data_IF_560723822859
#
_entry.id   IF_560723822859
#
_cell.length_a   1.000
_cell.length_b   1.000
_cell.length_c   1.000
_cell.angle_alpha   90.00
_cell.angle_beta   90.00
_cell.angle_gamma   90.00
#
_symmetry.space_group_name_H-M   'P 1'
#
loop_
_entity.id
_entity.type
_entity.pdbx_description
1 polymer ?
#
# COMPACT_ATOMS: atom_id res chain seq x y z
N UNK A 1 16.08 -32.01 -27.84
CA UNK A 1 15.53 -31.11 -27.34
C UNK A 1 15.23 -30.75 -26.18
N UNK A 2 16.09 -30.54 -25.31
CA UNK A 2 15.94 -30.27 -23.67
C UNK A 2 14.46 -29.31 -23.55
N UNK A 3 13.60 -29.71 -23.09
CA UNK A 3 12.71 -29.18 -22.35
C UNK A 3 13.14 -29.13 -20.84
N UNK A 4 13.16 -27.98 -20.68
CA UNK A 4 14.36 -27.53 -19.23
C UNK A 4 12.64 -26.75 -18.09
N UNK A 5 11.99 -27.84 -17.46
CA UNK A 5 11.06 -27.77 -17.28
C UNK A 5 11.37 -26.77 -15.44
N UNK A 6 11.12 -25.52 -15.81
CA UNK A 6 11.05 -24.42 -14.66
C UNK A 6 10.70 -24.69 -13.48
N UNK A 7 10.79 -25.46 -12.42
CA UNK A 7 9.91 -26.17 -11.49
C UNK A 7 9.48 -24.39 -10.69
N UNK A 8 8.81 -24.20 -11.15
CA UNK A 8 7.99 -23.02 -10.10
C UNK A 8 7.65 -23.69 -8.78
N UNK A 9 8.63 -23.47 -7.95
CA UNK A 9 8.20 -23.76 -6.29
C UNK A 9 7.41 -22.60 -6.10
N UNK A 10 6.26 -22.63 -6.21
CA UNK A 10 4.84 -21.56 -5.71
C UNK A 10 4.62 -22.32 -4.18
N UNK A 11 4.87 -23.39 -3.93
CA UNK A 11 5.06 -23.77 -2.30
C UNK A 11 6.53 -23.83 -2.08
N UNK A 12 6.81 -22.72 -1.61
CA UNK A 12 8.22 -22.15 -0.57
C UNK A 12 7.25 -21.86 0.97
N UNK A 13 6.49 -21.44 1.47
CA UNK A 13 5.89 -20.77 2.52
C UNK A 13 5.42 -21.59 3.86
N UNK A 14 4.67 -22.76 3.07
CA UNK A 14 4.12 -23.76 4.10
C UNK A 14 4.53 -23.94 5.30
N UNK A 15 5.89 -24.02 5.61
CA UNK A 15 6.59 -24.27 6.55
C UNK A 15 6.48 -22.92 7.60
N UNK A 16 6.54 -21.92 7.12
CA UNK A 16 6.28 -20.71 7.67
C UNK A 16 5.19 -20.33 7.70
N UNK A 17 4.40 -20.36 7.27
CA UNK A 17 3.03 -19.76 7.26
C UNK A 17 2.69 -20.84 8.05
N UNK A 18 2.42 -22.30 8.06
CA UNK A 18 2.36 -22.90 9.06
C UNK A 18 3.03 -22.74 10.50
N UNK A 19 3.57 -22.42 10.43
CA UNK A 19 4.46 -22.00 12.12
C UNK A 19 3.94 -20.65 12.64
N UNK A 20 3.15 -19.42 11.90
CA UNK A 20 2.83 -18.45 11.94
C UNK A 20 1.27 -18.75 12.77
N UNK A 21 0.62 -19.57 11.97
CA UNK A 21 -0.48 -20.17 11.80
C UNK A 21 -0.66 -21.24 13.21
N UNK A 22 0.05 -22.12 13.20
CA UNK A 22 -0.13 -22.80 14.73
C UNK A 22 0.28 -22.25 16.04
N UNK A 23 1.12 -21.04 15.60
CA UNK A 23 1.62 -20.04 17.16
C UNK A 23 0.15 -19.07 17.08
N UNK A 24 -0.52 -18.58 16.10
CA UNK A 24 -1.74 -17.79 16.19
C UNK A 24 -2.99 -18.62 16.86
N UNK A 25 -2.98 -19.57 15.97
CA UNK A 25 -4.44 -21.05 17.12
C UNK A 25 -3.88 -20.82 18.80
N UNK A 26 -2.55 -21.07 19.11
CA UNK A 26 -2.25 -21.22 19.97
C UNK A 26 -2.74 -20.43 21.16
N UNK A 27 -2.39 -19.17 20.71
CA UNK A 27 -2.54 -17.53 21.04
C UNK A 27 -4.09 -17.72 21.19
N UNK A 28 -5.15 -18.49 20.56
CA UNK A 28 -6.22 -17.92 20.17
C UNK A 28 -7.11 -19.31 21.30
N UNK A 29 -6.26 -20.07 21.32
CA UNK A 29 -6.82 -21.57 22.20
C UNK A 29 -6.40 -20.79 23.84
N UNK A 30 -5.91 -20.20 24.13
CA UNK A 30 -4.74 -19.84 25.38
C UNK A 30 -6.25 -18.93 25.69
N UNK A 31 -5.83 -17.75 25.06
CA UNK A 31 -7.07 -16.84 24.83
C UNK A 31 -8.54 -17.23 25.11
N UNK A 32 -9.10 -17.92 24.78
CA UNK A 32 -10.61 -18.93 25.10
C UNK A 32 -10.52 -19.63 26.28
N UNK A 33 -9.23 -20.21 26.66
CA UNK A 33 -9.29 -20.92 27.64
C UNK A 33 -9.19 -20.15 29.04
N UNK A 34 -8.51 -18.68 28.91
CA UNK A 34 -8.50 -18.33 29.73
C UNK A 34 -9.65 -17.63 30.17
N UNK A 35 -10.15 -16.88 29.06
CA UNK A 35 -11.58 -16.43 29.29
C UNK A 35 -12.90 -17.12 29.94
N UNK A 36 -12.78 -18.18 29.27
CA UNK A 36 -13.38 -19.52 29.67
C UNK A 36 -12.84 -19.30 31.15
N UNK A 37 -12.22 -20.12 31.71
CA UNK A 37 -11.81 -20.21 33.47
C UNK A 37 -12.04 -18.57 34.25
N UNK A 38 -12.30 -17.45 33.40
CA UNK A 38 -12.55 -16.13 33.64
C UNK A 38 -14.19 -16.22 34.00
N UNK A 39 -14.92 -16.38 33.23
CA UNK A 39 -15.93 -16.80 33.41
C UNK A 39 -16.68 -17.04 34.56
N UNK A 40 -15.84 -18.87 34.24
CA UNK A 40 -16.27 -19.71 35.29
C UNK A 40 -15.66 -19.46 36.58
N UNK A 41 -14.86 -19.08 37.31
CA UNK A 41 -14.29 -18.48 38.38
C UNK A 41 -15.37 -16.92 38.84
N UNK A 42 -15.74 -16.39 37.90
CA UNK A 42 -16.96 -15.46 38.26
C UNK A 42 -18.13 -15.80 38.65
N UNK A 43 -18.79 -17.15 37.72
CA UNK A 43 -19.81 -17.66 37.78
C UNK A 43 -20.09 -18.32 39.08
N UNK A 44 -18.26 -19.58 39.90
CA UNK A 44 -18.60 -20.18 40.40
C UNK A 44 -18.19 -19.56 42.20
N UNK A 45 -17.55 -18.10 41.69
CA UNK A 45 -18.16 -17.11 42.85
C UNK A 45 -19.30 -16.76 43.60
N UNK A 46 -19.89 -16.27 42.28
CA UNK A 46 -21.47 -15.61 42.40
C UNK A 46 -22.26 -17.06 43.38
N UNK A 47 -22.36 -17.68 42.53
CA UNK A 47 -23.20 -19.20 42.50
C UNK A 47 -22.96 -19.89 42.99
N UNK A 48 -21.60 -20.93 42.94
CA UNK A 48 -21.11 -21.94 43.77
C UNK A 48 -20.79 -21.84 44.83
N UNK A 49 -20.30 -20.82 45.48
CA UNK A 49 -19.51 -20.29 46.86
C UNK A 49 -20.89 -20.20 47.79
N UNK A 50 -22.14 -19.57 47.72
CA UNK A 50 -23.34 -19.33 48.57
C UNK A 50 -23.62 -20.87 48.55
N UNK A 51 -23.99 -21.63 47.39
CA UNK A 51 -24.71 -23.14 47.57
C UNK A 51 -23.90 -23.85 48.22
N UNK A 52 -22.04 -24.05 48.02
CA UNK A 52 -21.36 -24.75 48.99
C UNK A 52 -21.43 -23.73 50.73
N UNK A 53 -22.02 -23.26 50.41
CA UNK A 53 -22.68 -22.18 52.41
C UNK A 53 -23.46 -22.77 52.77
N UNK A 54 -24.66 -23.72 51.89
CA UNK A 54 -26.00 -23.80 51.80
C UNK A 54 -26.40 -22.64 52.03
N UNK A 55 -26.49 -21.68 51.15
CA UNK A 55 -27.50 -20.65 50.59
C UNK A 55 -28.24 -21.09 49.93
N UNK A 56 -27.93 -22.47 49.19
CA UNK A 56 -28.65 -22.64 47.63
C UNK A 56 -29.01 -24.39 47.63
N UNK A 57 -29.28 -24.70 46.58
CA UNK A 57 -29.05 -26.26 45.98
C UNK A 57 -28.07 -26.77 46.26
N UNK A 58 -27.92 -27.62 46.89
CA UNK A 58 -26.59 -28.31 46.94
C UNK A 58 -25.83 -29.08 45.53
N UNK A 59 -25.72 -28.61 44.71
CA UNK A 59 -25.18 -29.36 43.70
C UNK A 59 -23.73 -29.39 43.71
N UNK A 60 -23.35 -30.88 42.92
CA UNK A 60 -21.85 -31.56 42.78
C UNK A 60 -20.96 -30.32 42.00
N UNK A 61 -19.62 -30.11 42.31
CA UNK A 61 -18.74 -29.07 41.58
C UNK A 61 -18.94 -29.39 40.09
N UNK A 62 -18.77 -30.87 39.90
CA UNK A 62 -18.99 -31.53 38.02
C UNK A 62 -20.51 -30.84 37.36
N UNK A 63 -21.72 -31.45 38.37
CA UNK A 63 -22.79 -30.65 37.59
C UNK A 63 -22.67 -29.66 37.66
N UNK A 64 -22.62 -28.40 38.39
CA UNK A 64 -22.18 -26.68 38.79
C UNK A 64 -21.02 -26.64 37.05
N UNK A 65 -20.27 -27.34 36.67
CA UNK A 65 -19.29 -27.19 35.84
C UNK A 65 -20.12 -27.48 34.55
N UNK A 66 -20.88 -28.81 34.44
CA UNK A 66 -21.70 -29.36 33.46
C UNK A 66 -22.97 -28.16 33.02
N UNK A 67 -23.34 -27.42 34.04
CA UNK A 67 -24.27 -26.25 33.94
C UNK A 67 -23.99 -25.31 33.60
N UNK A 68 -22.69 -24.89 33.86
CA UNK A 68 -22.14 -23.68 33.28
C UNK A 68 -22.07 -23.90 31.85
N UNK A 69 -21.27 -24.90 31.41
CA UNK A 69 -20.35 -25.21 30.17
C UNK A 69 -22.00 -25.30 28.96
N UNK A 70 -22.77 -25.69 29.77
CA UNK A 70 -24.02 -25.85 28.44
C UNK A 70 -24.69 -24.46 28.32
N UNK A 71 -24.74 -23.66 29.43
CA UNK A 71 -25.37 -22.48 29.39
C UNK A 71 -24.36 -21.53 28.45
N UNK A 72 -23.37 -21.61 28.58
CA UNK A 72 -22.32 -20.86 27.82
C UNK A 72 -22.06 -21.87 26.52
N UNK A 73 -22.12 -22.95 26.12
CA UNK A 73 -21.16 -22.88 24.61
C UNK A 73 -21.90 -22.54 23.71
N UNK A 74 -22.60 -21.86 23.54
CA UNK A 74 -22.92 -20.87 22.47
C UNK A 74 -21.96 -19.48 22.17
N UNK A 75 -21.06 -19.57 23.57
CA UNK A 75 -19.93 -18.91 23.13
C UNK A 75 -18.48 -19.55 22.79
N UNK A 76 -18.89 -20.65 22.99
CA UNK A 76 -17.19 -21.62 22.11
C UNK A 76 -17.66 -22.00 20.94
N UNK A 77 -18.68 -21.95 20.37
CA UNK A 77 -18.94 -22.35 19.27
C UNK A 77 -19.00 -21.00 18.20
N UNK A 78 -19.46 -19.95 19.07
CA UNK A 78 -19.23 -18.26 18.14
C UNK A 78 -17.85 -18.10 18.51
N UNK A 79 -16.50 -18.26 19.35
CA UNK A 79 -15.50 -18.28 19.05
C UNK A 79 -14.56 -19.80 17.79
N UNK A 80 -15.03 -20.60 17.70
CA UNK A 80 -14.20 -21.60 17.31
C UNK A 80 -15.17 -21.27 15.57
N UNK A 81 -16.21 -20.69 15.26
CA UNK A 81 -16.97 -20.02 14.07
C UNK A 81 -16.16 -18.76 13.64
N UNK A 82 -15.31 -17.82 14.51
CA UNK A 82 -14.36 -16.61 14.26
C UNK A 82 -13.23 -17.23 13.87
N UNK A 83 -12.61 -17.83 14.42
CA UNK A 83 -11.25 -18.57 14.21
C UNK A 83 -10.94 -18.65 12.92
N UNK A 84 -11.88 -19.82 12.18
CA UNK A 84 -10.73 -19.65 10.72
C UNK A 84 -11.52 -18.29 9.83
N UNK A 85 -11.78 -17.22 9.98
CA UNK A 85 -12.21 -15.98 9.94
C UNK A 85 -10.84 -15.51 9.60
N UNK A 86 -10.48 -15.62 11.29
CA UNK A 86 -9.15 -14.64 11.47
C UNK A 86 -7.99 -15.02 10.98
N UNK A 87 -7.99 -16.57 10.86
CA UNK A 87 -6.64 -17.30 10.43
C UNK A 87 -6.76 -17.02 8.55
N UNK A 88 -7.79 -16.68 7.77
CA UNK A 88 -8.11 -16.54 6.49
C UNK A 88 -7.50 -14.85 6.48
N UNK A 89 -7.59 -14.29 7.22
CA UNK A 89 -7.48 -12.59 7.31
C UNK A 89 -6.33 -12.88 6.94
N UNK A 90 -5.32 -13.05 8.23
CA UNK A 90 -4.14 -13.31 8.26
C UNK A 90 -3.12 -13.45 7.35
N UNK A 91 -3.42 -14.77 7.29
CA UNK A 91 -2.98 -15.28 5.80
C UNK A 91 -2.79 -14.75 4.78
N UNK A 92 -3.94 -14.10 4.36
CA UNK A 92 -3.92 -13.06 3.15
C UNK A 92 -3.23 -11.92 3.35
N UNK A 93 -3.03 -11.67 4.50
CA UNK A 93 -2.34 -10.02 5.01
C UNK A 93 -0.82 -10.31 5.00
N UNK A 94 -0.39 -11.88 5.41
CA UNK A 94 1.21 -12.22 5.16
C UNK A 94 1.51 -12.41 3.74
N UNK A 95 0.36 -12.81 2.41
CA UNK A 95 0.53 -13.21 1.28
C UNK A 95 0.36 -11.78 0.73
N UNK A 96 -0.46 -10.45 1.13
CA UNK A 96 0.41 -9.57 0.31
C UNK A 96 1.47 -8.43 0.94
N UNK A 97 2.14 -9.26 2.19
CA UNK A 97 3.34 -8.55 2.40
C UNK A 97 4.61 -9.50 2.15
N UNK A 98 4.26 -10.75 1.59
CA UNK A 98 5.51 -11.28 1.23
C UNK A 98 6.20 -11.01 -0.01
N UNK A 99 4.86 -11.19 -1.02
CA UNK A 99 5.30 -11.03 -2.33
C UNK A 99 6.08 -9.68 -2.66
N UNK A 100 5.22 -8.51 -2.62
CA UNK A 100 6.64 -7.02 -2.46
C UNK A 100 7.66 -7.41 -1.80
N UNK A 101 7.96 -7.84 -0.66
CA UNK A 101 9.18 -7.82 -0.12
C UNK A 101 10.05 -8.77 -0.52
N UNK A 102 9.91 -10.05 -1.34
CA UNK A 102 10.72 -10.71 -2.34
C UNK A 102 11.13 -9.60 -3.64
N UNK A 103 10.23 -8.68 -3.91
CA UNK A 103 10.69 -7.72 -5.30
C UNK A 103 11.66 -7.09 -4.54
N UNK A 104 11.45 -6.19 -3.52
CA UNK A 104 12.41 -5.30 -3.30
C UNK A 104 13.70 -6.14 -3.08
N UNK A 105 13.62 -7.38 -1.92
CA UNK A 105 15.43 -8.08 -2.01
C UNK A 105 15.84 -8.28 -3.50
N UNK A 106 15.00 -8.56 -4.41
CA UNK A 106 15.80 -8.84 -5.66
C UNK A 106 16.07 -7.55 -6.51
N UNK A 107 15.55 -6.34 -6.17
CA UNK A 107 16.07 -5.16 -6.55
C UNK A 107 17.25 -5.08 -5.89
N UNK A 108 17.34 -5.04 -4.67
CA UNK A 108 18.71 -4.47 -3.92
C UNK A 108 19.57 -5.44 -4.09
N UNK A 109 19.78 -6.68 -4.44
CA UNK A 109 20.63 -7.59 -4.73
C UNK A 109 21.08 -7.63 -5.83
N UNK A 110 20.16 -7.12 -6.96
CA UNK A 110 21.02 -6.31 -8.13
C UNK A 110 21.36 -5.24 -8.62
N UNK A 111 21.54 -4.11 -7.49
CA UNK A 111 21.73 -2.94 -6.99
C UNK A 111 23.55 -3.02 -6.08
N UNK A 112 23.20 -4.28 -5.13
CA UNK A 112 24.70 -4.65 -4.95
C UNK A 112 25.80 -5.48 -5.73
N UNK A 113 24.88 -5.90 -6.87
CA UNK A 113 26.18 -6.60 -8.55
C UNK A 113 26.31 -5.75 -9.47
N UNK A 114 25.98 -4.03 -8.96
CA UNK A 114 26.23 -2.97 -9.71
C UNK A 114 25.17 -3.38 -10.95
N UNK A 115 24.42 -4.14 -11.15
CA UNK A 115 23.42 -4.40 -12.11
C UNK A 115 22.27 -2.69 -12.14
N UNK A 116 21.94 -2.40 -13.64
CA UNK A 116 21.20 -1.25 -13.32
C UNK A 116 19.86 -2.12 -13.31
N UNK A 117 18.54 -1.02 -12.44
CA UNK A 117 17.73 -1.50 -12.02
C UNK A 117 16.68 -0.58 -12.35
N UNK A 118 15.26 -1.25 -12.43
CA UNK A 118 14.48 -0.73 -13.12
C UNK A 118 13.47 -0.25 -11.51
N UNK A 119 12.62 0.94 -11.64
CA UNK A 119 11.54 1.32 -10.50
C UNK A 119 10.89 0.37 -10.59
N UNK A 120 10.30 -0.23 -9.07
CA UNK A 120 9.88 -1.21 -8.61
C UNK A 120 8.02 -0.67 -8.55
N UNK A 121 7.66 -1.29 -9.46
CA UNK A 121 5.98 -1.23 -9.28
C UNK A 121 5.19 -2.37 -8.23
N UNK A 122 4.76 -2.11 -7.71
CA UNK A 122 3.71 -3.07 -6.58
C UNK A 122 2.11 -3.18 -7.24
N UNK A 123 1.42 -3.89 -6.96
CA UNK A 123 0.22 -4.31 -7.71
C UNK A 123 -0.46 -3.19 -6.83
N UNK A 124 -2.09 -2.90 -7.20
CA UNK A 124 -3.18 -2.22 -6.85
C UNK A 124 -3.44 -2.72 -5.93
N UNK A 125 -3.55 -2.06 -4.38
CA UNK A 125 -3.73 -2.97 -3.49
C UNK A 125 -3.02 -3.41 -2.40
N UNK A 126 -1.77 -3.36 -2.53
CA UNK A 126 -0.33 -3.85 -1.96
C UNK A 126 -0.23 -2.66 -0.65
N UNK A 127 0.00 -3.55 0.39
CA UNK A 127 0.29 -2.69 1.76
C UNK A 127 1.26 -2.11 1.86
N UNK A 128 2.71 -2.25 0.85
CA UNK A 128 3.92 -0.98 0.93
C UNK A 128 3.69 -0.43 -0.43
N UNK A 129 2.80 0.16 -0.43
CA UNK A 129 2.57 1.59 -1.27
C UNK A 129 3.81 2.19 -1.23
N UNK A 130 3.73 2.91 -0.16
CA UNK A 130 4.72 4.13 0.72
C UNK A 130 5.90 3.75 0.66
N UNK A 131 6.45 2.42 0.88
CA UNK A 131 7.65 1.85 0.58
C UNK A 131 8.20 1.50 -0.64
N UNK A 132 7.49 1.60 -1.59
CA UNK A 132 7.34 1.76 -3.32
C UNK A 132 7.72 2.91 -3.32
N UNK A 133 7.12 3.79 -2.93
CA UNK A 133 7.65 5.23 -3.51
C UNK A 133 8.68 5.72 -2.95
N UNK A 134 9.30 5.66 -1.78
CA UNK A 134 10.32 6.09 -0.74
C UNK A 134 11.59 5.35 -1.32
N UNK A 135 10.88 3.58 -1.55
CA UNK A 135 12.11 3.15 -2.51
C UNK A 135 12.59 3.65 -4.17
N UNK A 136 11.69 4.11 -4.49
CA UNK A 136 11.82 4.49 -5.94
C UNK A 136 12.69 6.01 -6.09
N UNK A 137 12.43 6.71 -4.95
CA UNK A 137 12.85 7.80 -4.73
C UNK A 137 14.04 8.44 -4.24
N UNK A 138 14.59 6.87 -3.32
CA UNK A 138 15.62 6.68 -3.08
C UNK A 138 15.98 5.97 -4.53
N UNK A 139 16.12 5.23 -5.20
CA UNK A 139 16.67 4.39 -6.65
C UNK A 139 17.01 5.85 -7.83
N UNK A 140 16.15 7.12 -7.90
CA UNK A 140 16.62 8.03 -8.15
C UNK A 140 17.26 8.95 -8.38
N UNK A 141 17.42 9.13 -6.34
CA UNK A 141 18.41 9.83 -5.84
C UNK A 141 19.94 9.63 -6.30
N UNK A 142 20.14 8.37 -6.35
CA UNK A 142 21.40 7.53 -6.49
C UNK A 142 21.97 7.30 -7.82
N UNK A 143 21.36 7.65 -8.89
CA UNK A 143 21.54 7.33 -10.07
C UNK A 143 21.56 5.87 -10.61
N UNK A 144 20.63 5.23 -9.64
CA UNK A 144 20.72 3.25 -9.60
C UNK A 144 20.23 3.00 -10.81
N UNK A 145 19.12 3.86 -11.24
CA UNK A 145 17.75 3.49 -12.36
C UNK A 145 18.94 3.60 -13.62
N UNK A 146 18.58 2.54 -14.48
CA UNK A 146 18.98 2.51 -15.64
C UNK A 146 18.13 3.42 -16.61
N UNK A 147 18.81 4.04 -17.18
CA UNK A 147 17.88 5.52 -17.80
C UNK A 147 16.68 4.58 -18.50
N UNK A 148 15.86 5.06 -18.76
CA UNK A 148 14.47 4.38 -18.55
C UNK A 148 14.61 4.25 -20.24
N UNK A 149 14.40 3.03 -20.83
CA UNK A 149 14.18 2.52 -21.91
C UNK A 149 13.19 2.76 -22.43
N UNK A 150 12.36 3.66 -22.96
CA UNK A 150 11.57 4.58 -23.34
C UNK A 150 10.45 4.26 -23.04
N UNK A 151 9.46 5.39 -22.95
CA UNK A 151 8.12 5.11 -22.98
C UNK A 151 7.30 4.02 -23.88
N UNK A 152 6.70 2.77 -23.44
CA UNK A 152 5.89 2.41 -24.21
C UNK A 152 5.94 3.47 -25.62
N UNK A 153 5.99 2.85 -26.74
CA UNK A 153 5.81 3.43 -28.03
C UNK A 153 4.30 4.02 -28.71
N UNK A 154 3.95 4.52 -27.91
CA UNK A 154 3.10 5.32 -28.00
C UNK A 154 2.65 7.00 -27.53
N UNK A 155 3.52 6.86 -26.31
CA UNK A 155 3.54 8.44 -25.55
C UNK A 155 4.63 9.17 -26.45
N UNK A 156 6.02 8.83 -26.81
CA UNK A 156 6.65 9.59 -27.89
C UNK A 156 6.12 10.07 -28.59
N UNK A 157 5.36 9.94 -29.69
CA UNK A 157 4.44 10.62 -30.93
C UNK A 157 3.82 11.78 -30.06
N UNK A 158 3.53 11.80 -28.91
CA UNK A 158 2.35 12.59 -28.33
C UNK A 158 3.53 13.88 -27.71
N UNK A 159 4.68 13.73 -27.02
CA UNK A 159 5.38 14.68 -26.33
C UNK A 159 6.17 15.08 -27.48
N UNK A 160 6.76 14.49 -28.17
CA UNK A 160 7.89 14.80 -29.14
C UNK A 160 7.14 15.73 -30.28
N UNK A 161 5.86 15.23 -30.53
CA UNK A 161 5.10 16.75 -31.14
C UNK A 161 4.61 17.45 -30.53
N UNK A 162 4.46 17.33 -28.75
CA UNK A 162 3.52 18.82 -28.00
C UNK A 162 5.21 19.24 -28.09
N UNK A 163 6.43 18.87 -27.66
CA UNK A 163 7.74 19.98 -27.93
C UNK A 163 8.11 20.51 -29.23
N UNK A 164 7.76 20.09 -30.09
CA UNK A 164 8.06 20.52 -31.73
C UNK A 164 6.92 21.36 -31.93
N UNK A 165 5.43 21.45 -31.55
CA UNK A 165 4.88 22.83 -31.59
C UNK A 165 4.89 23.91 -30.94
N UNK A 166 5.34 23.08 -29.35
CA UNK A 166 5.57 24.62 -28.41
C UNK A 166 6.92 25.04 -28.92
N UNK A 167 8.14 25.04 -29.22
CA UNK A 167 9.00 25.24 -30.11
C UNK A 167 8.68 26.31 -31.39
N UNK A 168 7.69 25.59 -32.28
CA UNK A 168 7.19 26.35 -33.31
C UNK A 168 6.43 27.74 -32.98
N UNK A 169 5.67 27.62 -31.94
CA UNK A 169 4.60 28.71 -31.23
C UNK A 169 6.01 29.37 -30.46
N UNK A 170 6.94 29.28 -30.19
CA UNK A 170 7.82 30.36 -29.19
C UNK A 170 8.63 30.75 -30.79
N UNK A 171 9.23 30.32 -31.68
CA UNK A 171 9.54 30.80 -33.22
C UNK A 171 8.61 31.89 -33.81
N UNK A 172 7.48 31.63 -33.84
CA UNK A 172 6.70 32.63 -34.31
C UNK A 172 6.12 33.48 -33.02
N UNK A 173 6.17 33.44 -32.10
CA UNK A 173 6.15 34.58 -30.96
C UNK A 173 7.22 35.82 -31.12
N UNK A 174 8.88 35.17 -30.79
CA UNK A 174 9.61 35.93 -31.79
C UNK A 174 10.21 36.88 -32.81
N UNK A 175 9.24 35.79 -33.75
CA UNK A 175 9.04 37.06 -34.84
C UNK A 175 8.08 37.59 -35.05
N UNK A 176 7.04 37.75 -34.61
CA UNK A 176 6.41 38.70 -34.42
C UNK A 176 6.86 39.84 -33.65
N UNK A 177 7.23 39.79 -32.49
CA UNK A 177 7.71 40.42 -31.52
C UNK A 177 8.74 41.47 -32.44
N UNK A 178 10.04 40.33 -33.30
CA UNK A 178 10.69 40.89 -33.95
C UNK A 178 9.91 42.30 -35.07
N UNK A 179 9.40 41.84 -35.92
CA UNK A 179 8.30 42.58 -37.29
C UNK A 179 7.80 44.03 -36.10
N UNK A 180 7.63 43.87 -34.94
CA UNK A 180 6.78 44.86 -33.87
C UNK A 180 7.78 45.68 -33.64
N UNK A 181 8.90 45.40 -33.33
CA UNK A 181 10.10 46.04 -33.26
C UNK A 181 10.67 46.67 -34.20
N UNK A 182 10.89 46.27 -35.57
CA UNK A 182 11.45 46.75 -37.09
C UNK A 182 10.27 48.06 -37.60
N UNK A 183 8.95 47.37 -37.12
CA UNK A 183 8.04 48.86 -37.68
C UNK A 183 8.16 50.28 -36.33
N UNK A 184 8.06 49.92 -35.08
CA UNK A 184 8.65 50.70 -33.96
C UNK A 184 9.71 51.52 -34.14
N UNK A 185 10.89 50.85 -35.40
CA UNK A 185 12.34 51.49 -35.10
C UNK A 185 12.34 52.18 -36.08
N UNK A 186 11.34 52.09 -37.32
CA UNK A 186 11.20 52.84 -39.00
C UNK A 186 10.71 53.61 -38.77
N UNK A 187 9.62 53.99 -37.51
CA UNK A 187 9.04 55.32 -37.41
C UNK A 187 9.99 56.50 -37.21
N UNK A 188 9.55 57.57 -38.45
CA UNK A 188 10.49 58.79 -37.96
C UNK A 188 9.84 59.80 -37.20
N UNK A 189 10.55 60.23 -36.05
CA UNK A 189 10.70 61.21 -35.11
C UNK A 189 10.24 62.11 -35.95
N UNK A 190 9.11 62.55 -36.48
CA UNK A 190 8.72 63.48 -37.12
C UNK A 190 6.99 63.60 -37.19
N UNK A 191 6.35 64.14 -36.15
CA UNK A 191 4.99 65.01 -36.31
C UNK A 191 4.66 65.10 -34.30
N UNK A 192 5.83 66.52 -34.44
CA UNK A 192 5.14 67.72 -33.57
C UNK A 192 5.13 69.02 -33.89
N UNK A 193 4.69 69.33 -35.04
CA UNK A 193 4.24 70.87 -35.08
C UNK A 193 3.11 70.61 -35.77
N UNK A 194 2.48 72.01 -35.37
CA UNK A 194 1.08 72.61 -35.31
C UNK A 194 -0.13 72.19 -34.39
N UNK A 195 -0.37 72.79 -33.90
CA UNK A 195 -2.16 72.77 -33.37
C UNK A 195 -2.17 74.36 -32.41
N UNK A 196 -1.35 75.13 -32.46
CA UNK A 196 -2.36 76.29 -31.50
C UNK A 196 -1.86 77.67 -32.57
N UNK A 197 -2.79 77.92 -33.46
CA UNK A 197 -3.24 79.28 -34.65
C UNK A 197 -4.66 79.25 -33.75
N UNK A 198 -4.59 80.86 -33.01
CA UNK A 198 -5.14 81.80 -32.85
C UNK A 198 -6.72 81.65 -31.94
N UNK A 199 -6.37 82.83 -31.60
CA UNK A 199 -7.89 83.25 -30.87
C UNK A 199 -7.71 84.39 -30.26
N UNK A 200 -7.77 85.58 -30.52
CA UNK A 200 -8.66 86.60 -30.16
C UNK A 200 -7.82 88.01 -29.35
N UNK A 201 -7.78 89.03 -29.27
CA UNK A 201 -8.77 90.21 -30.36
C UNK A 201 -8.72 91.45 -29.24
#
# INVERSE_FOLDING_TARGET
MKMTIKRKKLFVSRTIQGRLLARMAKYWAFLILAGWHGLFLVDFVRHGIPNMLGRGPSMSPLQFYFEFSSRNATLLVAAAVILPVILWDMLKLTHQIAGPLVRFQNTLKKMSNGEPVRHVELRQGDLLGELQDSFNEFLASGNYVARPSSPSGNECAANGCAANAQEAAILSAVHELQAGLDTVVSEPAGRQESAASGARG
#
